data_IF_809553305015
#
_entry.id   IF_809553305015
#
_cell.length_a   1.000
_cell.length_b   1.000
_cell.length_c   1.000
_cell.angle_alpha   90.00
_cell.angle_beta   90.00
_cell.angle_gamma   90.00
#
_symmetry.space_group_name_H-M   'P 1'
#
loop_
_entity.id
_entity.type
_entity.pdbx_description
1 polymer ?
#
# COMPACT_ATOMS: atom_id res chain seq x y z
N UNK A 1 -2.70 -24.13 6.10
CA UNK A 1 -3.40 -22.96 6.06
C UNK A 1 -3.10 -21.48 4.81
N UNK A 2 -3.43 -21.17 3.90
CA UNK A 2 -2.64 -20.21 2.80
C UNK A 2 -2.20 -19.10 3.69
N UNK A 3 -0.79 -18.88 3.59
CA UNK A 3 -0.06 -17.44 4.12
C UNK A 3 -1.27 -15.99 4.26
N UNK A 4 -0.94 -14.94 4.79
CA UNK A 4 -1.92 -14.08 3.88
C UNK A 4 -1.22 -13.28 2.60
N UNK A 5 -2.34 -12.22 2.08
CA UNK A 5 -1.71 -11.71 0.84
C UNK A 5 -1.07 -10.32 0.84
N UNK A 6 0.00 -9.89 0.78
CA UNK A 6 0.62 -8.55 1.20
C UNK A 6 1.29 -7.88 0.11
N UNK A 7 0.33 -6.63 0.18
CA UNK A 7 0.81 -5.55 -1.07
C UNK A 7 1.21 -4.32 -0.44
N UNK A 8 2.30 -4.37 -0.99
CA UNK A 8 2.83 -2.94 -1.04
C UNK A 8 2.89 -1.65 -1.89
N UNK A 9 2.38 -0.31 -1.82
CA UNK A 9 2.51 0.76 -2.19
C UNK A 9 3.45 2.19 -2.10
N UNK A 10 3.71 2.19 -3.44
CA UNK A 10 4.70 2.84 -3.42
C UNK A 10 4.20 4.67 -3.04
N UNK A 11 4.46 5.52 -2.33
CA UNK A 11 3.75 6.61 -2.36
C UNK A 11 4.93 7.96 -3.20
N UNK A 12 4.74 8.60 -4.21
CA UNK A 12 5.82 9.50 -4.40
C UNK A 12 6.55 10.78 -3.78
N UNK A 13 7.64 11.16 -3.62
CA UNK A 13 8.05 11.85 -2.96
C UNK A 13 7.63 13.22 -3.37
N UNK A 14 6.57 13.62 -3.98
CA UNK A 14 6.13 14.68 -4.46
C UNK A 14 4.95 14.86 -3.69
N UNK A 15 4.37 14.28 -2.70
CA UNK A 15 3.01 13.87 -1.84
C UNK A 15 3.59 13.98 -0.57
N UNK A 16 5.23 13.65 -0.31
CA UNK A 16 5.70 13.71 1.09
C UNK A 16 6.52 15.31 1.64
N UNK A 17 5.87 15.34 2.68
CA UNK A 17 6.47 16.71 3.16
C UNK A 17 6.58 16.83 4.56
N UNK A 18 7.64 17.37 4.80
CA UNK A 18 8.41 17.00 6.10
C UNK A 18 7.70 17.95 7.19
N UNK A 19 7.25 18.97 7.00
CA UNK A 19 6.41 19.91 7.53
C UNK A 19 5.56 19.49 8.71
N UNK A 20 4.91 19.96 9.71
CA UNK A 20 3.24 19.66 10.30
C UNK A 20 2.19 19.85 9.82
N UNK A 21 1.88 20.81 9.08
CA UNK A 21 1.13 20.94 8.04
C UNK A 21 0.65 20.21 6.40
N UNK A 22 -0.36 19.83 6.19
CA UNK A 22 -0.22 18.85 5.06
C UNK A 22 -0.50 19.86 4.17
N UNK A 23 0.02 19.60 2.62
CA UNK A 23 0.84 20.22 1.34
C UNK A 23 -0.56 19.95 0.35
N UNK A 24 -0.64 18.05 0.54
CA UNK A 24 -1.49 17.23 -0.78
C UNK A 24 -1.98 16.23 -0.10
N UNK A 25 -3.65 15.92 -0.18
CA UNK A 25 -3.46 14.72 -0.16
C UNK A 25 -2.70 13.86 -1.06
N UNK A 26 -2.64 12.17 -0.47
CA UNK A 26 -2.83 11.17 -1.87
C UNK A 26 -3.68 10.28 -1.65
N UNK A 27 -4.67 10.53 -2.81
CA UNK A 27 -5.92 9.96 -2.49
C UNK A 27 -5.86 8.56 -3.77
N UNK A 28 -5.74 7.81 -3.19
CA UNK A 28 -5.24 5.94 -3.34
C UNK A 28 -6.92 5.05 -4.21
N UNK A 29 -8.28 5.80 -3.51
CA UNK A 29 -9.15 5.82 -4.43
C UNK A 29 -9.51 4.12 -3.36
N UNK A 30 -10.34 3.02 -4.33
CA UNK A 30 -10.92 2.13 -3.92
C UNK A 30 -10.04 1.04 -4.76
N UNK A 31 -9.43 -0.46 -4.14
CA UNK A 31 -8.28 -0.57 -4.45
C UNK A 31 -9.20 -2.62 -4.51
N UNK A 32 -9.25 -2.97 -5.75
CA UNK A 32 -9.69 -4.32 -6.21
C UNK A 32 -9.25 -5.57 -5.19
N UNK A 33 -9.03 -5.81 -4.79
CA UNK A 33 -8.31 -6.80 -3.75
C UNK A 33 -8.62 -8.34 -4.58
N UNK A 34 -9.36 -8.53 -5.63
CA UNK A 34 -9.33 -9.74 -6.24
C UNK A 34 -8.03 -10.39 -7.28
N UNK A 35 -7.88 -8.84 -7.94
CA UNK A 35 -6.89 -9.15 -8.93
C UNK A 35 -5.16 -9.59 -8.55
N UNK A 36 -4.73 -10.85 -9.24
CA UNK A 36 -3.39 -10.43 -9.05
C UNK A 36 -2.31 -9.33 -9.06
N UNK A 37 -1.76 -8.78 -8.18
CA UNK A 37 -0.57 -7.87 -8.45
C UNK A 37 0.97 -8.26 -8.39
N UNK A 38 1.39 -7.93 -9.49
CA UNK A 38 2.91 -8.26 -9.97
C UNK A 38 4.20 -8.06 -8.55
N UNK A 39 3.91 -7.24 -7.87
CA UNK A 39 4.59 -7.45 -6.56
C UNK A 39 3.97 -7.35 -5.39
N UNK A 40 2.67 -8.52 -5.53
CA UNK A 40 2.60 -9.21 -4.10
C UNK A 40 3.20 -10.06 -4.10
N UNK A 41 3.25 -9.95 -2.35
CA UNK A 41 4.08 -11.11 -1.14
C UNK A 41 3.08 -11.55 -1.08
N UNK A 42 3.27 -12.64 0.21
CA UNK A 42 2.73 -13.61 1.44
C UNK A 42 3.18 -13.26 3.00
N UNK A 43 2.78 -12.96 3.33
CA UNK A 43 3.18 -12.74 5.06
C UNK A 43 2.54 -13.94 5.85
N UNK A 44 3.45 -14.84 6.55
CA UNK A 44 2.89 -16.09 7.14
C UNK A 44 3.61 -15.87 8.77
N UNK A 45 3.62 -15.07 9.20
CA UNK A 45 4.24 -14.95 10.00
C UNK A 45 3.01 -14.16 11.41
N UNK A 46 2.45 -13.79 10.82
CA UNK A 46 0.87 -13.27 11.61
C UNK A 46 -0.38 -14.22 11.16
N UNK A 47 -0.47 -15.51 12.00
CA UNK A 47 -1.50 -16.33 11.51
C UNK A 47 -2.60 -15.95 12.54
#
# INVERSE_FOLDING_TARGET
MPCQRKIAFEIPSSYVSSGTQVKKFFDIGTINMQIIFEKESRDCIHR
#
